data_IF_264731314142
#
_entry.id   IF_264731314142
#
_cell.length_a   1.000
_cell.length_b   1.000
_cell.length_c   1.000
_cell.angle_alpha   90.00
_cell.angle_beta   90.00
_cell.angle_gamma   90.00
#
_symmetry.space_group_name_H-M   'P 1'
#
loop_
_entity.id
_entity.type
_entity.pdbx_description
1 polymer ?
#
# COMPACT_ATOMS: atom_id res chain seq x y z
N UNK A 1 -14.43 7.16 -42.01
CA UNK A 1 -14.61 5.47 -40.75
C UNK A 1 -12.76 5.51 -40.64
N UNK A 2 -12.47 5.90 -39.18
CA UNK A 2 -11.48 5.63 -38.61
C UNK A 2 -11.03 3.99 -38.28
N UNK A 3 -10.50 3.27 -39.03
CA UNK A 3 -10.32 1.64 -39.01
C UNK A 3 -9.67 1.46 -37.38
N UNK A 4 -10.68 1.17 -36.56
CA UNK A 4 -10.31 0.44 -35.88
C UNK A 4 -9.42 -1.28 -35.49
N UNK A 5 -8.37 -0.89 -35.14
CA UNK A 5 -7.17 -1.98 -35.24
C UNK A 5 -7.40 -3.22 -33.94
N UNK A 6 -7.90 -4.11 -33.95
CA UNK A 6 -8.18 -4.75 -32.80
C UNK A 6 -6.53 -5.30 -32.05
N UNK A 7 -6.92 -5.49 -30.89
CA UNK A 7 -6.21 -5.45 -29.54
C UNK A 7 -5.37 -6.60 -30.08
N UNK A 8 -3.79 -6.95 -30.11
CA UNK A 8 -3.30 -8.38 -30.28
C UNK A 8 -3.38 -8.82 -28.88
N UNK A 9 -4.45 -9.64 -28.49
CA UNK A 9 -4.42 -10.46 -27.50
C UNK A 9 -3.64 -12.11 -27.75
N UNK A 10 -2.45 -12.55 -26.72
CA UNK A 10 -2.04 -13.60 -26.31
C UNK A 10 -2.63 -14.30 -25.77
N UNK A 11 -3.78 -15.54 -25.59
CA UNK A 11 -3.85 -15.71 -24.41
C UNK A 11 -3.09 -17.44 -24.77
N UNK A 12 -2.48 -18.01 -22.89
CA UNK A 12 -1.42 -18.73 -23.00
C UNK A 12 -2.30 -20.01 -22.17
N UNK A 13 -2.23 -21.22 -23.11
CA UNK A 13 -3.11 -22.36 -22.44
C UNK A 13 -1.76 -23.20 -22.58
N UNK A 14 -1.77 -24.36 -21.75
CA UNK A 14 -1.24 -25.82 -21.58
C UNK A 14 -2.24 -26.66 -22.45
N UNK A 15 -1.60 -27.13 -23.58
CA UNK A 15 -2.37 -28.20 -24.59
C UNK A 15 -3.31 -29.31 -24.20
N UNK A 16 -2.79 -29.71 -23.36
CA UNK A 16 -3.42 -30.22 -22.25
C UNK A 16 -5.09 -30.11 -21.77
N UNK A 17 -5.34 -29.14 -21.34
CA UNK A 17 -6.15 -28.07 -20.98
C UNK A 17 -7.49 -27.59 -21.38
N UNK A 18 -7.63 -28.39 -21.99
CA UNK A 18 -9.20 -28.75 -23.18
C UNK A 18 -10.56 -27.51 -23.03
N UNK A 19 -10.50 -27.83 -21.74
CA UNK A 19 -11.52 -26.96 -20.59
C UNK A 19 -11.12 -25.50 -20.59
N UNK A 20 -9.77 -25.06 -20.49
CA UNK A 20 -9.32 -24.04 -20.11
C UNK A 20 -9.40 -23.28 -21.26
N UNK A 21 -8.69 -24.20 -22.58
CA UNK A 21 -8.73 -23.33 -23.87
C UNK A 21 -10.14 -23.09 -24.30
N UNK A 22 -11.03 -23.94 -24.16
CA UNK A 22 -12.18 -23.89 -24.24
C UNK A 22 -13.01 -22.54 -23.59
N UNK A 23 -13.03 -22.23 -22.27
CA UNK A 23 -13.01 -20.96 -21.66
C UNK A 23 -12.66 -19.83 -21.92
N UNK A 24 -11.44 -19.54 -22.77
CA UNK A 24 -10.74 -18.57 -22.56
C UNK A 24 -11.32 -18.10 -24.40
N UNK A 25 -11.42 -19.21 -25.28
CA UNK A 25 -11.80 -18.87 -26.13
C UNK A 25 -13.49 -18.16 -26.35
N UNK A 26 -14.12 -18.75 -25.52
CA UNK A 26 -15.57 -18.45 -24.96
C UNK A 26 -15.56 -16.77 -25.02
N UNK A 27 -14.82 -16.68 -23.25
CA UNK A 27 -14.25 -15.37 -22.99
C UNK A 27 -14.68 -13.83 -23.67
N UNK A 28 -13.75 -14.19 -25.03
CA UNK A 28 -13.78 -13.51 -26.01
C UNK A 28 -14.67 -13.95 -27.11
N UNK A 29 -15.03 -14.58 -27.20
CA UNK A 29 -16.38 -14.46 -28.51
C UNK A 29 -17.20 -13.60 -28.40
N UNK A 30 -17.45 -12.88 -29.76
CA UNK A 30 -18.40 -11.85 -30.00
C UNK A 30 -17.55 -10.67 -29.83
N UNK A 31 -16.08 -10.12 -29.22
CA UNK A 31 -15.45 -9.10 -28.84
C UNK A 31 -14.53 -8.93 -30.20
N UNK A 32 -14.90 -8.49 -31.38
CA UNK A 32 -14.03 -8.03 -32.71
C UNK A 32 -13.11 -6.95 -31.98
N UNK A 33 -12.98 -6.00 -30.97
CA UNK A 33 -12.37 -5.19 -30.33
C UNK A 33 -10.59 -6.16 -30.07
N UNK A 34 -10.73 -7.54 -29.92
CA UNK A 34 -9.29 -8.45 -29.93
C UNK A 34 -9.09 -9.28 -31.05
N UNK A 35 -8.23 -9.17 -31.13
CA UNK A 35 -7.51 -10.22 -32.01
C UNK A 35 -6.92 -11.56 -31.49
N UNK A 36 -7.66 -12.19 -31.01
CA UNK A 36 -7.10 -13.82 -29.85
C UNK A 36 -6.25 -14.31 -30.72
N UNK A 37 -4.84 -14.97 -30.19
CA UNK A 37 -4.34 -15.92 -30.72
C UNK A 37 -4.00 -16.66 -29.88
N UNK A 38 -4.38 -17.99 -29.32
CA UNK A 38 -3.77 -19.09 -28.84
C UNK A 38 -2.63 -19.53 -28.45
N UNK A 39 -1.41 -19.63 -27.47
CA UNK A 39 -0.26 -20.12 -27.14
C UNK A 39 -0.02 -21.14 -26.34
N UNK A 40 0.53 -22.46 -26.73
CA UNK A 40 0.62 -23.26 -26.67
C UNK A 40 1.63 -23.35 -25.19
N UNK A 41 1.36 -23.18 -23.73
CA UNK A 41 2.66 -22.77 -22.62
C UNK A 41 3.82 -23.86 -22.60
N UNK A 42 5.06 -22.96 -22.60
CA UNK A 42 5.87 -23.95 -22.69
C UNK A 42 5.89 -24.76 -21.19
N UNK A 43 5.97 -25.92 -21.46
CA UNK A 43 5.92 -27.19 -20.35
C UNK A 43 7.14 -27.04 -19.24
N UNK A 44 7.89 -26.63 -18.52
CA UNK A 44 8.27 -26.95 -17.34
C UNK A 44 8.08 -27.82 -15.82
N UNK A 45 8.89 -28.07 -15.10
CA UNK A 45 8.47 -28.82 -14.44
C UNK A 45 8.26 -27.82 -12.49
N UNK A 46 8.94 -26.67 -12.65
CA UNK A 46 8.44 -25.71 -12.15
C UNK A 46 7.33 -24.40 -12.96
N UNK A 47 6.16 -24.70 -13.00
CA UNK A 47 4.90 -24.27 -13.58
C UNK A 47 5.46 -22.68 -13.86
N UNK A 48 5.61 -21.91 -12.84
CA UNK A 48 6.12 -20.55 -13.08
C UNK A 48 7.26 -20.00 -14.06
N UNK A 49 8.31 -21.08 -14.22
CA UNK A 49 9.38 -20.82 -15.49
C UNK A 49 8.95 -21.20 -16.44
N UNK A 50 7.91 -21.79 -16.66
CA UNK A 50 7.53 -22.52 -17.74
C UNK A 50 6.55 -21.20 -18.06
N UNK A 51 5.70 -20.48 -17.29
CA UNK A 51 4.90 -19.19 -17.77
C UNK A 51 5.97 -18.38 -18.13
N UNK A 52 7.26 -17.96 -17.54
CA UNK A 52 8.01 -16.68 -18.09
C UNK A 52 8.80 -17.16 -19.02
N UNK A 53 8.99 -18.80 -19.43
CA UNK A 53 9.49 -19.08 -20.66
C UNK A 53 8.40 -18.48 -21.97
N UNK A 54 7.50 -18.43 -21.87
CA UNK A 54 5.98 -18.50 -22.84
C UNK A 54 5.67 -17.09 -22.84
N UNK A 55 6.19 -16.46 -21.67
CA UNK A 55 5.93 -14.55 -21.93
C UNK A 55 7.05 -14.09 -22.79
N UNK A 56 8.22 -14.65 -22.74
CA UNK A 56 9.74 -14.19 -23.12
C UNK A 56 9.18 -14.78 -24.76
N UNK A 57 8.91 -15.62 -25.21
CA UNK A 57 8.77 -16.43 -26.47
C UNK A 57 7.35 -15.50 -27.18
N UNK A 58 6.54 -15.41 -26.52
CA UNK A 58 4.93 -14.08 -26.86
C UNK A 58 5.90 -12.84 -27.52
N UNK A 59 6.65 -12.31 -26.40
CA UNK A 59 7.30 -10.91 -26.64
C UNK A 59 8.12 -10.85 -28.09
N UNK A 60 9.21 -11.73 -28.02
CA UNK A 60 9.33 -12.13 -29.20
C UNK A 60 9.47 -12.31 -30.76
N UNK A 61 8.05 -13.09 -30.29
CA UNK A 61 7.29 -13.21 -31.58
C UNK A 61 6.42 -12.21 -32.19
N UNK A 62 5.30 -12.07 -31.19
CA UNK A 62 4.30 -10.61 -31.18
C UNK A 62 4.35 -9.39 -31.30
N UNK A 63 5.32 -9.16 -30.91
CA UNK A 63 5.48 -7.94 -30.50
C UNK A 63 6.13 -6.92 -31.45
N UNK A 64 6.46 -7.13 -32.62
CA UNK A 64 7.63 -6.53 -33.43
C UNK A 64 7.14 -5.36 -34.22
N UNK A 65 6.01 -4.96 -33.86
CA UNK A 65 5.21 -3.79 -34.97
C UNK A 65 3.89 -3.57 -33.60
N UNK A 66 4.17 -4.05 -32.83
CA UNK A 66 2.65 -3.84 -31.51
C UNK A 66 3.35 -2.25 -30.51
N UNK A 67 2.78 -1.36 -30.23
CA UNK A 67 3.07 -0.57 -28.71
C UNK A 67 2.54 -1.17 -27.95
N UNK A 68 1.60 -1.88 -27.81
CA UNK A 68 0.98 -2.56 -26.51
C UNK A 68 0.76 -4.09 -26.92
N UNK A 69 0.69 -5.25 -25.90
CA UNK A 69 -0.32 -6.49 -26.56
C UNK A 69 -0.98 -6.63 -25.45
N UNK A 70 -2.23 -7.21 -24.86
CA UNK A 70 -2.37 -8.04 -24.12
C UNK A 70 -1.92 -9.54 -23.75
N UNK A 71 -1.00 -9.76 -22.73
CA UNK A 71 -1.34 -11.23 -21.98
C UNK A 71 -2.53 -11.41 -21.41
N UNK A 72 -3.26 -12.81 -21.82
CA UNK A 72 -4.00 -13.22 -21.00
C UNK A 72 -3.66 -14.82 -20.49
N UNK A 73 -4.34 -15.42 -19.45
CA UNK A 73 -4.16 -16.59 -18.88
C UNK A 73 -5.29 -17.14 -19.32
N UNK A 74 -5.20 -18.84 -20.00
CA UNK A 74 -6.42 -19.30 -19.61
C UNK A 74 -7.95 -19.75 -19.00
N UNK A 75 -6.96 -18.57 -17.25
CA UNK A 75 -8.57 -18.78 -16.35
C UNK A 75 -8.87 -17.47 -16.64
N UNK A 76 -8.32 -16.43 -17.21
CA UNK A 76 -9.36 -14.77 -17.21
C UNK A 76 -10.42 -14.86 -17.28
N UNK A 77 -11.37 -14.36 -16.59
CA UNK A 77 -12.81 -14.10 -16.98
C UNK A 77 -12.96 -12.89 -16.95
N UNK A 78 -14.24 -11.98 -17.87
CA UNK A 78 -14.44 -10.73 -17.66
C UNK A 78 -15.28 -10.73 -16.57
N UNK A 79 -15.62 -9.23 -16.15
CA UNK A 79 -16.59 -9.51 -14.93
C UNK A 79 -17.57 -8.60 -15.80
N UNK A 80 -19.07 -8.08 -15.37
CA UNK A 80 -19.69 -7.25 -15.46
C UNK A 80 -19.62 -5.91 -15.67
N UNK A 81 -18.27 -5.80 -15.62
CA UNK A 81 -17.71 -4.07 -15.65
C UNK A 81 -17.34 -3.78 -17.04
N UNK A 82 -16.47 -5.53 -17.69
CA UNK A 82 -15.96 -4.92 -18.68
C UNK A 82 -17.03 -4.31 -19.68
N UNK A 83 -16.30 -3.33 -20.54
CA UNK A 83 -16.85 -2.66 -21.92
C UNK A 83 -15.44 -1.87 -22.76
N UNK A 84 -15.51 -1.78 -23.98
CA UNK A 84 -14.27 -1.63 -24.69
C UNK A 84 -14.45 0.03 -24.40
N UNK A 85 -15.62 0.72 -23.94
CA UNK A 85 -15.65 2.02 -23.46
C UNK A 85 -14.28 1.96 -22.45
N UNK A 86 -14.69 1.24 -21.00
CA UNK A 86 -13.51 1.74 -20.00
C UNK A 86 -12.29 1.12 -20.23
N UNK A 87 -11.98 0.32 -21.19
CA UNK A 87 -10.87 -0.44 -21.31
C UNK A 87 -10.17 0.64 -22.19
N UNK A 88 -10.68 1.21 -22.90
CA UNK A 88 -9.96 2.63 -24.36
C UNK A 88 -9.64 3.39 -23.50
N UNK A 89 -10.60 3.91 -22.06
CA UNK A 89 -10.41 4.69 -21.47
C UNK A 89 -8.95 4.25 -20.48
N UNK A 90 -9.04 3.54 -20.03
CA UNK A 90 -8.10 2.87 -19.41
C UNK A 90 -6.61 2.52 -19.95
N UNK A 91 -6.33 2.41 -20.77
CA UNK A 91 -5.26 2.19 -21.97
C UNK A 91 -4.96 3.35 -22.75
N UNK A 92 -5.50 4.31 -22.75
CA UNK A 92 -5.20 6.06 -22.99
C UNK A 92 -4.72 6.42 -21.67
N UNK A 93 -4.81 6.65 -20.06
CA UNK A 93 -4.75 6.64 -19.64
C UNK A 93 -3.55 6.31 -19.49
N UNK A 94 -3.27 5.12 -19.47
CA UNK A 94 -2.05 4.29 -19.03
C UNK A 94 -0.53 5.06 -20.20
N UNK A 95 -1.10 4.86 -21.24
CA UNK A 95 -0.12 5.64 -22.28
C UNK A 95 0.25 7.01 -21.88
N UNK A 96 -1.02 7.77 -21.51
CA UNK A 96 -0.42 9.08 -21.23
C UNK A 96 0.74 8.99 -19.42
N UNK A 97 0.12 8.47 -18.85
CA UNK A 97 1.02 8.51 -17.78
C UNK A 97 2.36 7.39 -17.89
N UNK A 98 2.77 6.52 -19.13
CA UNK A 98 4.08 5.92 -19.43
C UNK A 98 3.87 4.80 -18.68
N UNK A 99 3.05 4.18 -18.32
CA UNK A 99 2.86 2.64 -18.01
C UNK A 99 3.72 1.57 -18.31
N UNK A 100 4.31 1.05 -17.53
CA UNK A 100 4.77 -0.44 -18.09
C UNK A 100 3.72 -1.47 -18.54
N UNK A 101 2.98 -1.66 -17.33
CA UNK A 101 2.06 -2.62 -17.64
C UNK A 101 0.48 -1.93 -16.99
N UNK A 102 -0.16 -2.48 -17.18
CA UNK A 102 -1.73 -2.41 -17.06
C UNK A 102 -2.62 -3.62 -16.96
N UNK A 103 -2.92 -3.48 -15.59
CA UNK A 103 -3.77 -4.91 -15.07
C UNK A 103 -5.18 -4.93 -14.85
N UNK A 104 -5.59 -5.68 -15.82
CA UNK A 104 -7.36 -5.59 -15.90
C UNK A 104 -8.17 -5.84 -14.41
N UNK A 105 -7.03 -6.38 -13.86
CA UNK A 105 -8.09 -6.78 -12.26
C UNK A 105 -6.82 -7.14 -11.15
N UNK A 106 -6.22 -6.73 -10.28
CA UNK A 106 -5.30 -6.91 -9.68
C UNK A 106 -5.91 -8.07 -8.37
N UNK A 107 -5.66 -9.33 -7.98
CA UNK A 107 -5.93 -10.42 -7.20
C UNK A 107 -5.13 -9.96 -5.80
N UNK A 108 -4.40 -9.08 -5.32
CA UNK A 108 -3.91 -8.02 -4.15
C UNK A 108 -2.89 -7.20 -4.87
N UNK A 109 -2.97 -6.54 -4.00
CA UNK A 109 -2.10 -5.17 -4.25
C UNK A 109 -2.29 -4.07 -2.76
N UNK A 110 -0.70 -3.48 -2.59
CA UNK A 110 0.21 -2.76 -1.40
C UNK A 110 -0.65 -1.61 -1.17
N UNK A 111 -0.70 -1.14 -2.35
CA UNK A 111 -1.59 0.40 -2.41
C UNK A 111 -2.33 0.74 -3.55
N UNK A 112 -3.12 1.69 -3.97
CA UNK A 112 -4.10 2.23 -5.04
C UNK A 112 -3.94 3.75 -4.86
N UNK A 113 -3.22 4.15 -5.44
CA UNK A 113 -3.48 5.54 -6.08
C UNK A 113 -4.14 5.93 -7.23
N UNK A 114 -5.21 6.93 -7.45
CA UNK A 114 -5.77 6.73 -8.63
C UNK A 114 -5.20 7.82 -9.18
N UNK A 115 -4.74 7.64 -10.46
CA UNK A 115 -4.19 8.84 -11.65
C UNK A 115 -5.29 9.33 -12.24
N UNK A 116 -6.10 8.34 -12.54
CA UNK A 116 -7.41 9.02 -13.58
C UNK A 116 -8.72 8.25 -13.06
N UNK A 117 -9.88 8.48 -13.61
CA UNK A 117 -11.20 7.99 -13.06
C UNK A 117 -10.60 6.06 -13.37
N UNK A 118 -10.42 5.45 -13.78
CA UNK A 118 -10.33 4.35 -14.41
C UNK A 118 -9.04 3.57 -14.11
N UNK A 119 -7.40 4.41 -14.26
CA UNK A 119 -6.61 3.54 -13.66
C UNK A 119 -5.77 3.80 -12.38
N UNK A 120 -5.41 2.71 -11.47
CA UNK A 120 -4.63 3.19 -10.57
C UNK A 120 -3.25 2.51 -10.23
N UNK A 121 -2.45 3.73 -9.86
CA UNK A 121 -1.30 3.64 -9.55
C UNK A 121 -1.12 2.57 -8.37
N UNK A 122 -0.22 1.34 -8.10
CA UNK A 122 0.03 0.33 -7.18
C UNK A 122 2.01 0.21 -6.89
N UNK A 123 2.47 0.04 -5.58
CA UNK A 123 3.88 -0.39 -5.60
C UNK A 123 4.10 -2.32 -5.78
N UNK A 124 3.13 -2.51 -5.68
CA UNK A 124 3.14 -4.65 -6.22
C UNK A 124 1.66 -4.66 -5.97
N UNK A 125 1.74 -5.71 -7.46
CA UNK A 125 0.52 -6.41 -7.29
C UNK A 125 0.56 -8.20 -7.57
N UNK A 126 -0.52 -8.19 -7.12
CA UNK A 126 -0.50 -9.93 -7.91
C UNK A 126 -1.42 -10.19 -8.86
N UNK A 127 -1.71 -11.15 -9.73
CA UNK A 127 -2.87 -11.60 -10.82
C UNK A 127 -2.33 -11.03 -12.28
N UNK A 128 -1.87 -12.00 -12.92
CA UNK A 128 -1.73 -11.58 -14.45
C UNK A 128 -2.69 -11.81 -15.72
N UNK A 129 -4.18 -12.39 -14.89
CA UNK A 129 -4.77 -13.32 -15.79
C UNK A 129 -5.55 -12.13 -16.81
N UNK A 130 -5.48 -10.96 -16.77
CA UNK A 130 -4.94 -10.04 -18.18
C UNK A 130 -4.34 -8.78 -17.44
N UNK A 131 -3.24 -8.19 -18.73
CA UNK A 131 -2.20 -7.86 -18.65
C UNK A 131 -2.21 -7.08 -19.91
N UNK A 132 -2.14 -6.09 -19.90
CA UNK A 132 -1.86 -4.97 -21.15
C UNK A 132 -0.34 -4.80 -20.59
N UNK A 133 0.72 -5.16 -21.55
CA UNK A 133 2.41 -4.54 -21.55
C UNK A 133 2.70 -3.65 -22.79
N UNK A 134 3.12 -2.71 -22.56
CA UNK A 134 3.40 -1.88 -23.08
C UNK A 134 5.00 -2.13 -23.75
N UNK A 135 5.24 -1.58 -25.00
CA UNK A 135 6.22 -1.68 -25.44
C UNK A 135 7.60 -1.76 -25.00
N UNK A 136 7.60 -0.40 -24.23
CA UNK A 136 8.90 -0.08 -23.09
C UNK A 136 9.36 -0.97 -22.44
N UNK A 137 9.00 -2.05 -22.11
CA UNK A 137 8.58 -2.83 -21.15
C UNK A 137 9.29 -4.10 -21.72
N UNK A 138 8.91 -4.35 -22.74
CA UNK A 138 9.29 -5.78 -23.06
C UNK A 138 10.96 -6.52 -22.69
N UNK A 139 12.01 -5.29 -23.51
CA UNK A 139 13.25 -5.33 -23.46
C UNK A 139 13.75 -5.65 -21.77
N UNK A 140 12.76 -5.75 -20.98
CA UNK A 140 12.75 -6.10 -19.09
C UNK A 140 12.51 -7.20 -19.17
N UNK A 141 11.17 -8.01 -19.47
CA UNK A 141 10.86 -9.22 -19.47
C UNK A 141 11.98 -10.31 -20.18
N UNK A 142 12.17 -9.62 -21.59
CA UNK A 142 13.20 -10.79 -22.23
C UNK A 142 14.55 -10.46 -21.87
N UNK A 143 15.31 -9.70 -21.13
CA UNK A 143 16.59 -9.45 -20.53
C UNK A 143 16.38 -10.45 -18.95
N UNK A 144 15.70 -10.33 -18.17
CA UNK A 144 15.59 -10.36 -17.04
C UNK A 144 15.93 -12.14 -16.92
N UNK A 145 16.47 -12.28 -15.41
CA UNK A 145 16.59 -13.75 -15.11
C UNK A 145 15.89 -14.16 -14.51
N UNK A 146 15.30 -15.60 -14.65
CA UNK A 146 14.13 -15.97 -13.75
C UNK A 146 14.51 -16.83 -13.31
N UNK A 147 14.40 -17.18 -11.59
CA UNK A 147 14.76 -18.11 -10.35
C UNK A 147 13.72 -19.55 -10.54
N UNK A 148 13.88 -20.13 -9.65
CA UNK A 148 12.96 -21.14 -9.68
C UNK A 148 12.03 -21.01 -8.19
N UNK A 149 12.50 -19.66 -7.27
CA UNK A 149 11.88 -19.06 -6.38
C UNK A 149 10.30 -18.17 -7.28
N UNK A 150 11.35 -17.45 -8.40
CA UNK A 150 9.92 -16.66 -8.76
C UNK A 150 8.79 -16.79 -9.39
N UNK A 151 7.80 -15.63 -8.94
CA UNK A 151 6.49 -16.24 -10.20
C UNK A 151 6.61 -14.93 -10.41
N UNK A 152 5.52 -14.81 -12.09
CA UNK A 152 5.83 -14.08 -12.85
C UNK A 152 5.23 -12.99 -12.56
N UNK A 153 4.31 -12.72 -12.12
CA UNK A 153 2.74 -11.57 -11.26
C UNK A 153 4.15 -10.48 -10.43
N UNK A 154 4.86 -11.27 -9.09
CA UNK A 154 5.57 -10.61 -8.21
C UNK A 154 6.82 -10.09 -9.10
N UNK A 155 7.69 -10.94 -10.32
CA UNK A 155 8.54 -10.91 -11.17
C UNK A 155 8.31 -9.06 -11.70
N UNK A 156 7.29 -9.47 -12.55
CA UNK A 156 6.29 -8.51 -13.43
C UNK A 156 6.40 -6.92 -12.82
N UNK A 157 5.85 -7.01 -11.07
CA UNK A 157 5.35 -6.31 -10.29
C UNK A 157 7.02 -5.64 -9.75
N UNK A 158 7.88 -6.43 -9.33
CA UNK A 158 9.13 -5.88 -9.04
C UNK A 158 10.25 -5.14 -10.03
N UNK A 159 9.84 -5.60 -11.16
CA UNK A 159 10.65 -4.78 -12.78
C UNK A 159 10.12 -3.60 -12.99
N UNK A 160 8.36 -3.79 -12.43
CA UNK A 160 8.11 -2.45 -13.52
C UNK A 160 7.76 -1.12 -12.57
N UNK A 161 8.43 0.00 -13.03
CA UNK A 161 8.05 0.93 -12.48
C UNK A 161 6.72 1.65 -11.90
N UNK A 162 5.94 1.93 -13.53
CA UNK A 162 4.76 2.25 -13.47
C UNK A 162 3.60 1.58 -13.59
N UNK A 163 3.38 0.71 -12.77
CA UNK A 163 2.49 -0.28 -12.89
C UNK A 163 1.09 0.03 -12.72
N UNK A 164 0.35 -0.11 -13.36
CA UNK A 164 -1.16 0.22 -12.97
C UNK A 164 -2.19 -0.74 -12.72
N UNK A 165 -3.43 -0.67 -12.52
CA UNK A 165 -4.56 -1.32 -12.67
C UNK A 165 -5.89 -0.54 -12.94
N UNK A 166 -6.94 -1.85 -13.76
CA UNK A 166 -8.33 -0.99 -14.33
C UNK A 166 -9.14 -1.29 -12.79
N UNK A 167 -9.70 0.06 -12.13
CA UNK A 167 -10.86 0.12 -11.53
C UNK A 167 -12.18 0.53 -11.78
N UNK A 168 -13.46 0.01 -12.19
CA UNK A 168 -13.81 -1.53 -11.62
C UNK A 168 -13.15 -2.51 -12.34
N UNK A 169 -13.00 -3.78 -11.44
CA UNK A 169 -12.05 -4.46 -12.39
C UNK A 169 -12.71 -5.09 -13.67
N UNK A 170 -12.09 -5.43 -14.81
CA UNK A 170 -12.89 -5.71 -16.22
C UNK A 170 -12.63 -7.75 -16.03
N UNK A 171 -11.08 -7.79 -15.49
CA UNK A 171 -11.04 -9.10 -15.79
C UNK A 171 -10.30 -9.43 -13.88
N UNK A 172 -11.12 -10.61 -13.59
CA UNK A 172 -11.00 -11.74 -12.47
C UNK A 172 -10.19 -13.21 -13.02
N UNK A 173 -9.81 -14.28 -12.39
CA UNK A 173 -9.47 -15.55 -12.75
C UNK A 173 -10.34 -16.51 -12.02
N UNK A 174 -11.11 -17.41 -12.91
CA UNK A 174 -11.84 -18.25 -12.65
C UNK A 174 -10.80 -19.40 -12.17
N UNK A 175 -11.60 -19.84 -10.84
CA UNK A 175 -11.32 -21.53 -10.29
C UNK A 175 -11.90 -22.82 -11.36
N UNK A 176 -10.67 -23.36 -11.58
CA UNK A 176 -10.70 -24.67 -12.26
C UNK A 176 -10.99 -26.14 -11.49
N UNK A 177 -10.12 -25.68 -9.96
CA UNK A 177 -9.82 -26.53 -8.66
C UNK A 177 -8.74 -27.45 -9.31
N UNK A 178 -7.81 -27.00 -10.04
CA UNK A 178 -6.52 -27.23 -10.41
C UNK A 178 -5.86 -26.42 -10.72
N UNK A 179 -4.57 -26.11 -10.45
CA UNK A 179 -3.57 -25.41 -10.41
C UNK A 179 -2.09 -26.22 -10.72
N UNK A 180 -1.41 -25.79 -11.59
CA UNK A 180 -0.08 -26.33 -12.19
C UNK A 180 1.04 -25.17 -11.36
N UNK A 181 0.87 -24.30 -11.42
CA UNK A 181 1.49 -22.96 -10.28
C UNK A 181 1.44 -22.54 -9.23
N UNK A 182 0.50 -22.75 -8.35
CA UNK A 182 0.61 -23.08 -7.20
C UNK A 182 -0.43 -23.94 -6.19
N UNK A 183 -0.06 -24.21 -5.55
CA UNK A 183 -0.74 -25.61 -4.61
C UNK A 183 -1.70 -24.71 -3.75
N UNK A 184 -1.25 -23.20 -3.14
CA UNK A 184 -2.02 -22.35 -1.83
C UNK A 184 -3.14 -22.38 -2.26
N UNK A 185 -3.47 -22.10 -3.77
CA UNK A 185 -4.48 -21.45 -4.07
C UNK A 185 -5.61 -22.28 -4.28
N UNK A 186 -4.98 -23.79 -4.05
CA UNK A 186 -6.41 -24.91 -4.87
C UNK A 186 -7.44 -25.19 -3.61
N UNK A 187 -7.35 -24.15 -2.60
CA UNK A 187 -8.84 -24.37 -1.85
C UNK A 187 -9.72 -23.80 -2.67
N UNK A 188 -10.97 -24.20 -2.87
CA UNK A 188 -12.30 -24.12 -3.46
C UNK A 188 -12.57 -22.20 -2.98
N UNK A 189 -12.77 -21.37 -3.59
CA UNK A 189 -13.42 -20.24 -3.36
C UNK A 189 -12.84 -19.13 -2.66
N UNK A 190 -10.96 -19.32 -3.06
CA UNK A 190 -9.83 -18.42 -2.71
C UNK A 190 -9.19 -17.76 -3.83
N UNK A 191 -9.28 -17.63 -4.52
CA UNK A 191 -9.30 -16.76 -5.77
C UNK A 191 -10.61 -15.81 -5.99
N UNK A 192 -11.54 -16.52 -5.74
CA UNK A 192 -13.16 -15.60 -5.99
C UNK A 192 -12.90 -14.41 -4.66
N UNK A 193 -12.21 -14.80 -3.73
CA UNK A 193 -12.36 -14.05 -2.36
C UNK A 193 -10.95 -13.26 -2.53
N UNK A 194 -9.92 -13.40 -2.70
CA UNK A 194 -9.05 -12.57 -3.21
C UNK A 194 -9.15 -11.15 -4.11
N UNK A 195 -10.17 -11.37 -4.99
CA UNK A 195 -10.33 -10.45 -6.16
C UNK A 195 -11.69 -9.72 -5.38
N UNK A 196 -12.59 -10.03 -4.57
CA UNK A 196 -13.32 -9.80 -3.86
C UNK A 196 -12.94 -9.04 -3.11
N UNK A 197 -12.35 -9.38 -2.10
CA UNK A 197 -10.91 -8.43 -1.19
C UNK A 197 -10.41 -7.17 -1.59
N UNK A 198 -9.82 -7.57 -2.77
CA UNK A 198 -9.13 -6.40 -3.56
C UNK A 198 -10.03 -5.26 -4.38
N UNK A 199 -11.12 -5.59 -4.60
CA UNK A 199 -12.15 -4.70 -4.74
C UNK A 199 -12.74 -3.71 -3.77
N UNK A 200 -13.11 -4.75 -2.32
CA UNK A 200 -13.36 -4.00 -1.28
C UNK A 200 -12.01 -2.92 -0.85
N UNK A 201 -11.19 -3.09 -1.28
CA UNK A 201 -10.14 -2.83 -0.52
C UNK A 201 -10.04 -1.36 -1.64
N UNK A 202 -9.78 -1.37 -2.90
CA UNK A 202 -10.41 0.26 -3.79
C UNK A 202 -11.44 0.83 -3.29
N UNK A 203 -12.51 -0.05 -3.27
CA UNK A 203 -13.66 1.31 -1.99
C UNK A 203 -13.58 1.56 -1.33
N UNK A 204 -12.96 1.05 -0.19
CA UNK A 204 -12.60 1.24 1.27
C UNK A 204 -11.47 2.72 1.13
N UNK A 205 -10.45 2.51 0.04
CA UNK A 205 -9.40 3.45 -0.36
C UNK A 205 -10.23 4.77 -0.42
N UNK A 206 -11.17 4.27 -1.37
CA UNK A 206 -12.13 6.07 -2.31
C UNK A 206 -12.96 6.57 -1.12
N UNK A 207 -13.19 5.64 -0.19
CA UNK A 207 -13.87 6.55 1.08
C UNK A 207 -13.26 7.49 1.89
N UNK A 208 -11.95 6.80 2.46
CA UNK A 208 -11.28 7.73 2.87
C UNK A 208 -10.72 8.62 2.20
N UNK A 209 -10.05 8.49 1.11
CA UNK A 209 -9.88 9.97 0.22
C UNK A 209 -11.10 10.78 0.46
N UNK A 210 -12.17 10.46 0.21
CA UNK A 210 -13.16 11.44 -0.56
C UNK A 210 -13.48 12.09 1.24
N UNK A 211 -13.44 10.93 2.11
CA UNK A 211 -13.62 11.39 3.71
C UNK A 211 -12.65 12.60 4.33
N UNK A 212 -11.23 12.24 4.13
CA UNK A 212 -10.58 13.35 4.37
C UNK A 212 -10.16 14.23 3.55
N UNK A 213 -10.30 14.80 2.35
CA UNK A 213 -10.38 15.65 1.27
C UNK A 213 -11.25 16.51 1.39
N UNK A 214 -12.51 16.03 2.28
CA UNK A 214 -13.90 16.94 2.58
C UNK A 214 -13.30 17.45 3.95
N UNK A 215 -12.22 17.03 4.69
CA UNK A 215 -11.90 17.76 6.21
C UNK A 215 -10.54 18.27 5.94
N UNK A 216 -10.29 18.89 4.35
CA UNK A 216 -8.61 19.14 4.09
C UNK A 216 -8.96 20.74 4.63
N UNK A 217 -8.09 21.26 5.49
CA UNK A 217 -7.97 22.17 5.88
C UNK A 217 -6.33 22.58 6.13
N UNK A 218 -5.73 23.67 5.59
CA UNK A 218 -4.79 23.92 5.71
C UNK A 218 -4.60 25.53 6.75
N UNK A 219 -3.86 25.04 7.50
CA UNK A 219 -3.45 26.33 8.73
C UNK A 219 -2.68 27.42 7.84
N UNK A 220 -2.85 28.42 7.82
CA UNK A 220 -1.65 29.77 7.32
C UNK A 220 -0.77 29.63 8.86
N UNK A 221 0.41 30.46 8.29
CA UNK A 221 1.52 30.31 9.58
C UNK A 221 1.08 31.29 10.03
N UNK A 222 0.15 32.04 9.87
CA UNK A 222 -0.32 33.06 11.47
C UNK A 222 -1.82 32.46 11.83
N UNK A 223 -1.89 31.57 11.74
CA UNK A 223 -2.40 30.80 12.74
C UNK A 223 -2.33 29.43 14.12
N UNK A 224 -0.49 29.61 13.50
CA UNK A 224 -0.08 28.81 14.25
C UNK A 224 0.86 29.46 15.46
N UNK A 225 0.49 30.13 16.37
CA UNK A 225 1.28 30.15 17.49
C UNK A 225 1.54 29.41 17.94
N UNK A 226 3.55 29.05 17.55
CA UNK A 226 4.10 28.53 18.55
C UNK A 226 4.89 29.15 19.96
N UNK A 227 4.03 29.88 20.55
CA UNK A 227 4.56 29.70 21.53
C UNK A 227 3.89 29.21 22.88
N UNK A 228 4.22 28.74 23.70
CA UNK A 228 3.91 28.31 24.36
C UNK A 228 2.88 26.86 24.59
N UNK A 229 3.49 26.46 23.51
CA UNK A 229 3.26 24.90 23.12
C UNK A 229 4.04 23.96 23.71
N UNK A 230 3.58 23.51 24.66
CA UNK A 230 4.47 21.95 25.45
C UNK A 230 3.33 20.92 25.51
N UNK A 231 4.02 19.48 24.51
CA UNK A 231 3.69 18.11 24.53
C UNK A 231 4.19 17.53 25.74
N UNK A 232 3.24 16.97 26.82
CA UNK A 232 4.02 16.08 27.36
C UNK A 232 4.12 14.38 26.67
N UNK A 233 5.34 14.09 26.82
CA UNK A 233 6.31 13.02 25.81
C UNK A 233 6.72 12.20 27.15
N UNK A 234 5.84 10.83 27.12
CA UNK A 234 6.27 9.98 27.73
C UNK A 234 7.69 9.25 26.82
N UNK A 235 8.34 8.65 27.92
CA UNK A 235 9.83 7.95 27.69
C UNK A 235 9.40 6.80 28.24
N UNK A 236 9.27 5.90 26.95
CA UNK A 236 9.00 4.53 28.08
C UNK A 236 10.37 3.57 27.99
N UNK A 237 10.98 3.00 29.12
CA UNK A 237 11.75 2.45 29.51
C UNK A 237 12.12 1.36 29.73
N UNK A 238 12.74 -0.01 29.07
CA UNK A 238 12.96 -1.19 29.28
C UNK A 238 13.99 -1.62 30.06
N UNK A 239 15.28 -0.74 29.57
CA UNK A 239 16.48 -1.27 30.77
C UNK A 239 17.13 -0.14 31.51
N UNK A 240 17.79 -0.97 32.47
CA UNK A 240 18.59 0.21 33.42
C UNK A 240 19.68 1.04 32.93
N UNK A 241 20.07 1.56 31.61
CA UNK A 241 20.05 2.13 31.01
C UNK A 241 20.58 3.78 31.66
N UNK A 242 21.30 4.80 31.56
CA UNK A 242 21.06 6.08 31.81
C UNK A 242 19.77 6.81 31.17
N UNK A 243 18.49 6.89 31.45
CA UNK A 243 17.68 7.49 30.96
C UNK A 243 17.69 9.10 30.91
N UNK A 244 18.44 10.18 32.16
CA UNK A 244 18.62 11.36 32.28
C UNK A 244 19.72 11.70 30.98
N UNK A 245 20.69 10.84 30.92
CA UNK A 245 22.24 11.33 29.99
C UNK A 245 20.41 11.20 28.55
N UNK A 246 20.02 10.42 28.13
CA UNK A 246 19.22 10.25 27.03
C UNK A 246 18.38 11.23 27.05
N UNK A 247 17.88 11.65 27.66
CA UNK A 247 16.80 12.65 27.83
C UNK A 247 17.58 14.23 27.61
N UNK A 248 18.72 14.54 28.51
CA UNK A 248 19.53 15.61 28.52
C UNK A 248 19.99 15.73 26.67
N UNK A 249 20.22 14.53 26.21
CA UNK A 249 21.14 14.69 25.13
C UNK A 249 19.63 14.86 23.87
N UNK A 250 18.79 14.18 23.67
CA UNK A 250 17.47 14.14 22.89
C UNK A 250 16.32 15.35 23.39
N UNK A 251 16.18 15.93 23.84
CA UNK A 251 15.31 16.28 24.34
C UNK A 251 15.60 18.02 25.07
N UNK A 252 16.98 18.36 25.60
CA UNK A 252 17.11 19.70 26.04
C UNK A 252 16.70 20.59 25.37
N UNK A 253 17.41 20.61 23.51
CA UNK A 253 16.56 21.32 22.99
C UNK A 253 15.22 21.79 22.18
N UNK A 254 14.48 20.95 22.64
CA UNK A 254 13.36 20.86 22.14
C UNK A 254 12.25 21.31 23.24
N UNK A 255 12.12 22.84 23.75
CA UNK A 255 11.29 22.99 24.87
C UNK A 255 9.63 22.86 24.38
N UNK A 256 9.11 22.22 23.36
CA UNK A 256 7.68 22.18 22.91
C UNK A 256 7.54 20.41 23.88
N UNK A 257 8.94 19.41 24.16
CA UNK A 257 8.43 18.52 24.33
C UNK A 257 8.74 18.33 25.59
N UNK A 258 7.79 17.99 26.61
CA UNK A 258 7.98 17.39 28.10
C UNK A 258 8.48 15.93 28.53
N UNK A 259 9.61 15.76 28.70
CA UNK A 259 9.82 14.35 28.98
C UNK A 259 9.01 13.85 30.18
N UNK A 260 8.19 12.64 30.25
CA UNK A 260 7.84 12.09 31.65
C UNK A 260 8.63 10.15 31.53
N UNK A 261 9.44 9.73 32.34
CA UNK A 261 9.67 8.47 32.45
C UNK A 261 8.92 7.44 32.74
N UNK A 262 8.37 6.56 31.65
CA UNK A 262 7.63 5.60 32.13
C UNK A 262 8.09 4.36 31.93
N UNK A 263 8.38 2.99 33.81
CA UNK A 263 9.09 1.94 33.58
C UNK A 263 8.10 0.92 32.74
N UNK A 264 8.58 0.05 32.04
CA UNK A 264 8.50 -1.11 31.79
C UNK A 264 8.42 -2.29 32.31
N UNK A 265 8.15 -3.37 33.06
CA UNK A 265 8.38 -4.66 33.41
C UNK A 265 9.08 -5.50 32.73
N UNK A 266 8.45 -5.21 31.47
CA UNK A 266 8.74 -6.32 30.46
C UNK A 266 10.61 -6.74 30.13
N UNK A 267 10.59 -7.41 30.39
CA UNK A 267 12.42 -7.88 30.08
C UNK A 267 12.68 -7.89 28.65
N UNK A 268 11.79 -8.42 28.18
CA UNK A 268 11.64 -8.36 26.27
C UNK A 268 10.21 -7.84 25.87
N UNK A 269 10.28 -6.20 25.28
CA UNK A 269 9.30 -6.04 24.60
C UNK A 269 9.72 -6.42 23.18
N UNK A 270 9.31 -6.88 22.24
CA UNK A 270 9.56 -6.97 20.85
C UNK A 270 9.20 -5.94 20.53
N UNK A 271 8.66 -5.15 21.05
CA UNK A 271 8.00 -3.54 20.68
C UNK A 271 7.35 -3.25 21.81
N UNK A 272 7.74 -2.12 22.06
CA UNK A 272 7.39 -1.02 23.57
C UNK A 272 5.91 -0.78 23.70
N UNK A 273 4.94 -0.29 22.62
CA UNK A 273 4.04 -0.05 22.18
C UNK A 273 2.64 -1.23 22.62
N UNK A 274 3.52 -2.78 22.65
CA UNK A 274 2.26 -3.83 22.75
C UNK A 274 1.85 -4.44 24.37
N UNK A 275 3.01 -3.43 25.12
CA UNK A 275 2.44 -3.35 26.82
C UNK A 275 1.00 -2.64 26.62
N UNK A 276 -0.25 -3.66 27.10
CA UNK A 276 -0.96 -2.99 26.86
C UNK A 276 -1.15 -2.20 29.08
N UNK A 277 -0.55 -3.04 29.84
CA UNK A 277 -0.56 -2.19 30.59
C UNK A 277 0.35 -0.92 30.58
N UNK A 278 1.41 -0.37 30.37
CA UNK A 278 2.09 0.39 30.41
C UNK A 278 1.13 1.41 29.21
N UNK A 279 0.52 1.00 28.29
CA UNK A 279 -0.52 2.06 27.61
C UNK A 279 -2.11 2.46 28.50
N UNK A 280 -2.25 1.16 29.35
CA UNK A 280 -3.49 1.71 30.31
C UNK A 280 -2.83 3.03 31.12
N UNK A 281 -1.69 2.56 32.08
CA UNK A 281 -1.01 3.68 32.45
C UNK A 281 -0.86 4.99 32.41
N UNK A 282 -0.21 4.39 31.27
CA UNK A 282 -0.38 6.29 30.34
C UNK A 282 -1.45 7.03 29.55
N UNK A 283 -2.45 6.43 29.46
CA UNK A 283 -4.01 6.92 29.34
C UNK A 283 -4.26 7.32 30.12
N UNK A 284 -4.54 6.27 31.43
CA UNK A 284 -5.01 6.97 32.44
C UNK A 284 -4.23 8.22 32.97
N UNK A 285 -2.70 8.56 33.17
CA UNK A 285 -2.43 9.83 33.54
C UNK A 285 -2.84 10.70 32.66
N UNK A 286 -2.65 10.94 31.27
CA UNK A 286 -3.12 11.47 30.02
C UNK A 286 -4.47 12.31 30.67
N UNK A 287 -5.29 11.08 30.69
CA UNK A 287 -6.84 11.61 31.28
C UNK A 287 -6.81 12.17 32.51
N UNK A 288 -6.11 11.86 33.50
CA UNK A 288 -6.12 12.70 34.77
C UNK A 288 -5.81 13.94 34.67
N UNK A 289 -4.46 14.36 33.66
CA UNK A 289 -3.93 15.77 33.42
C UNK A 289 -4.71 16.50 32.19
N UNK A 290 -5.58 16.19 31.86
CA UNK A 290 -6.50 16.91 31.05
C UNK A 290 -5.42 16.96 29.76
N UNK A 291 -4.59 16.34 29.03
CA UNK A 291 -3.80 16.66 28.14
C UNK A 291 -4.61 16.30 26.95
N UNK A 292 -4.48 17.21 26.15
CA UNK A 292 -5.02 17.46 24.81
C UNK A 292 -4.73 16.30 24.25
N UNK A 293 -3.06 16.45 23.85
CA UNK A 293 -2.39 15.40 22.58
C UNK A 293 -1.04 15.12 23.50
N UNK A 294 -0.74 13.62 23.51
CA UNK A 294 0.27 12.85 24.08
C UNK A 294 1.50 12.38 22.85
N UNK A 295 2.17 12.63 23.15
CA UNK A 295 3.49 11.95 22.60
C UNK A 295 3.86 10.09 23.61
N UNK A 296 4.30 9.50 22.91
CA UNK A 296 4.86 7.90 23.43
C UNK A 296 6.10 7.71 22.77
N UNK A 297 7.14 7.36 23.23
CA UNK A 297 8.19 7.03 22.54
C UNK A 297 9.04 5.90 23.30
N UNK A 298 10.06 5.40 23.14
CA UNK A 298 11.13 4.44 23.75
C UNK A 298 12.95 5.38 24.21
N UNK A 299 13.26 4.60 25.00
CA UNK A 299 14.40 4.96 25.09
C UNK A 299 15.51 4.64 24.31
N UNK A 300 15.14 4.29 22.96
CA UNK A 300 16.11 4.18 21.62
C UNK A 300 15.31 5.33 20.28
N UNK A 301 14.41 5.85 20.86
CA UNK A 301 14.35 6.91 19.85
C UNK A 301 15.34 7.95 19.70
N UNK A 302 15.54 8.34 17.83
CA UNK A 302 16.06 9.29 17.24
C UNK A 302 15.65 10.29 16.60
N UNK A 303 15.34 11.90 16.64
CA UNK A 303 14.94 12.77 15.70
C UNK A 303 15.52 12.29 14.42
N UNK A 304 15.34 12.39 13.06
CA UNK A 304 15.65 12.72 11.91
C UNK A 304 16.15 13.66 11.46
N UNK A 305 16.82 14.03 10.25
CA UNK A 305 16.85 15.70 10.22
C UNK A 305 15.73 16.23 9.96
N UNK A 306 14.58 15.76 9.40
CA UNK A 306 13.39 17.04 9.07
C UNK A 306 12.57 17.11 10.76
N UNK A 307 12.83 16.47 11.81
CA UNK A 307 12.29 17.23 12.70
C UNK A 307 13.06 18.69 12.69
N UNK A 308 11.44 19.30 12.96
CA UNK A 308 11.25 20.50 13.65
C UNK A 308 10.02 20.86 14.19
N UNK A 309 10.33 21.78 15.73
CA UNK A 309 9.40 21.89 16.11
C UNK A 309 8.02 22.30 15.42
N UNK A 310 8.13 23.56 14.40
CA UNK A 310 7.13 23.97 13.36
C UNK A 310 6.72 22.85 12.53
N UNK A 311 7.27 21.90 12.07
CA UNK A 311 6.98 20.68 10.91
C UNK A 311 5.66 20.02 11.66
N UNK A 312 6.43 19.47 13.24
CA UNK A 312 5.58 18.40 13.99
C UNK A 312 4.41 18.91 14.50
N UNK A 313 4.49 20.33 15.03
CA UNK A 313 3.69 21.24 15.75
C UNK A 313 1.63 21.22 14.84
N UNK A 314 2.66 21.74 13.27
CA UNK A 314 1.54 22.05 12.26
C UNK A 314 1.02 20.41 11.79
N UNK A 315 1.78 19.72 12.02
CA UNK A 315 1.02 18.64 11.68
C UNK A 315 0.10 17.77 12.69
N UNK A 316 0.39 17.78 13.79
CA UNK A 316 -0.29 17.22 14.87
C UNK A 316 -1.83 18.21 14.86
N UNK A 317 -1.47 19.43 14.81
CA UNK A 317 -2.69 20.23 14.36
C UNK A 317 -3.87 20.27 12.92
N UNK A 318 -3.32 20.15 12.26
CA UNK A 318 -3.88 19.58 10.70
C UNK A 318 -4.66 18.36 10.92
N UNK A 319 -3.80 17.27 11.68
CA UNK A 319 -4.38 15.74 11.91
C UNK A 319 -5.29 15.65 12.96
N UNK A 320 -5.42 16.96 14.10
CA UNK A 320 -6.63 17.18 14.64
C UNK A 320 -7.59 17.47 14.20
N UNK A 321 -7.41 18.21 13.31
CA UNK A 321 -8.68 19.34 12.67
C UNK A 321 -8.96 17.78 11.47
N UNK A 322 -8.35 17.06 11.33
CA UNK A 322 -8.93 16.17 10.45
C UNK A 322 -9.66 14.94 11.36
N UNK A 323 -9.75 15.16 12.80
CA UNK A 323 -10.21 14.26 13.27
C UNK A 323 -9.69 12.56 13.55
N UNK A 324 -8.28 13.00 13.65
CA UNK A 324 -7.14 12.11 13.63
C UNK A 324 -7.10 11.20 15.12
N UNK A 325 -7.08 10.00 15.34
CA UNK A 325 -7.39 9.25 17.14
C UNK A 325 -5.42 9.30 17.15
N UNK A 326 -4.70 9.27 15.49
CA UNK A 326 -2.99 8.55 16.33
C UNK A 326 -2.78 9.81 15.13
N UNK A 327 -1.35 9.64 14.86
CA UNK A 327 -0.89 10.32 14.52
C UNK A 327 0.61 9.69 14.84
N UNK A 328 1.71 8.78 13.85
CA UNK A 328 3.06 8.22 13.80
C UNK A 328 4.07 9.16 13.43
N UNK A 329 4.89 9.14 13.97
CA UNK A 329 6.01 9.85 13.62
C UNK A 329 6.80 9.06 12.93
N UNK A 330 7.22 7.92 12.32
CA UNK A 330 7.69 7.19 11.60
C UNK A 330 7.35 5.67 12.31
N UNK A 331 7.65 4.64 11.13
CA UNK A 331 7.31 3.22 11.39
C UNK A 331 8.35 2.51 10.13
N UNK A 332 8.18 1.16 10.75
CA UNK A 332 8.98 0.26 10.04
C UNK A 332 8.19 -0.66 8.47
N UNK A 333 6.95 -0.53 8.62
CA UNK A 333 6.03 -1.11 7.49
C UNK A 333 4.76 -0.60 7.56
N UNK A 334 3.90 -0.09 6.61
CA UNK A 334 2.53 0.34 6.64
C UNK A 334 1.40 -1.07 5.43
N UNK A 335 0.49 -0.90 5.98
CA UNK A 335 -0.95 -1.20 5.14
C UNK A 335 -0.93 -0.70 4.23
N UNK A 336 -2.29 -0.64 3.50
CA UNK A 336 -2.92 0.33 2.63
C UNK A 336 -2.92 1.72 2.90
N UNK A 337 -2.64 2.54 2.12
CA UNK A 337 -2.22 3.79 2.25
C UNK A 337 -3.13 4.58 0.93
N UNK A 338 -3.33 5.93 2.24
CA UNK A 338 -4.23 7.14 1.52
C UNK A 338 -3.69 8.30 1.43
N UNK A 339 -2.75 9.47 0.95
CA UNK A 339 -2.22 10.57 1.09
C UNK A 339 -3.43 11.22 1.23
N UNK A 340 -2.96 12.05 2.50
CA UNK A 340 -4.57 13.27 2.81
C UNK A 340 -3.67 14.50 2.84
N UNK A 341 -2.19 14.84 2.62
CA UNK A 341 -1.90 15.84 2.55
C UNK A 341 -0.52 15.68 2.19
N UNK A 342 0.14 16.91 1.75
CA UNK A 342 1.35 16.66 1.50
C UNK A 342 2.79 15.98 2.52
N UNK A 343 2.00 16.12 3.55
CA UNK A 343 2.88 15.14 4.43
C UNK A 343 2.62 14.55 5.52
N UNK A 344 1.19 14.04 4.96
CA UNK A 344 0.46 12.90 6.24
C UNK A 344 -0.40 11.87 4.69
N UNK A 345 -0.17 10.53 5.68
CA UNK A 345 -0.81 9.49 4.94
C UNK A 345 -1.52 8.95 5.67
N UNK A 346 -2.91 8.55 5.72
CA UNK A 346 -3.60 7.69 6.23
C UNK A 346 -3.14 6.08 5.96
N UNK A 347 -3.23 5.15 7.02
CA UNK A 347 -2.58 4.17 6.16
C UNK A 347 -3.37 3.04 7.37
N UNK A 348 -3.84 1.92 6.92
CA UNK A 348 -4.45 1.00 7.72
C UNK A 348 -3.82 0.20 8.35
N UNK A 349 -2.64 0.23 8.79
CA UNK A 349 -1.79 -0.32 9.70
C UNK A 349 -0.16 0.22 9.23
N UNK A 350 0.36 0.15 11.03
CA UNK A 350 1.51 0.64 10.99
C UNK A 350 2.55 -0.36 11.94
N UNK A 351 3.61 -0.82 11.35
CA UNK A 351 4.28 -1.52 12.36
C UNK A 351 5.55 -0.60 12.92
N UNK A 352 5.69 -1.64 14.20
CA UNK A 352 7.00 -0.84 15.02
C UNK A 352 7.15 0.36 15.22
N UNK A 353 5.90 1.02 15.30
CA UNK A 353 6.22 3.16 15.41
C UNK A 353 7.21 3.34 16.69
N UNK A 354 7.63 4.45 16.56
CA UNK A 354 8.83 4.71 17.07
C UNK A 354 8.27 6.23 17.82
N UNK A 355 7.62 6.78 17.29
CA UNK A 355 7.02 7.99 18.19
C UNK A 355 5.46 7.95 17.45
N UNK A 356 4.97 8.22 18.81
CA UNK A 356 3.31 8.13 18.62
C UNK A 356 3.09 9.46 19.35
N UNK A 357 2.11 10.18 18.39
CA UNK A 357 1.22 11.08 19.03
C UNK A 357 -0.31 10.69 19.27
N UNK A 358 -1.22 10.56 20.59
CA UNK A 358 -2.30 10.24 20.46
C UNK A 358 -3.08 11.84 20.69
N UNK A 359 -4.29 11.56 20.18
CA UNK A 359 -4.97 13.01 20.57
C UNK A 359 -6.09 12.26 21.90
N UNK A 360 -6.28 13.68 22.20
CA UNK A 360 -7.39 13.28 23.73
C UNK A 360 -8.28 12.39 23.74
N UNK A 361 -9.33 12.45 22.36
CA UNK A 361 -10.39 11.71 21.77
C UNK A 361 -10.59 10.34 21.58
N UNK A 362 -8.75 9.76 21.46
CA UNK A 362 -8.53 8.06 21.87
C UNK A 362 -8.59 8.19 22.82
N UNK A 363 -7.89 8.99 23.95
CA UNK A 363 -7.97 8.19 25.53
C UNK A 363 -8.63 6.86 25.95
N UNK A 364 -9.91 7.60 25.63
CA UNK A 364 -10.91 6.13 26.69
C UNK A 364 -11.41 5.38 25.21
N UNK A 365 -11.41 5.57 24.10
CA UNK A 365 -11.28 4.50 23.14
C UNK A 365 -9.96 2.92 23.26
N UNK A 366 -8.75 4.11 23.53
CA UNK A 366 -7.83 2.84 23.99
C UNK A 366 -7.98 1.79 25.22
N UNK A 367 -8.32 2.89 26.18
CA UNK A 367 -8.53 2.21 27.31
C UNK A 367 -9.69 1.26 27.28
N UNK A 368 -10.84 1.41 26.67
CA UNK A 368 -11.89 0.75 26.51
C UNK A 368 -11.29 -0.46 25.95
N UNK A 369 -10.80 -0.57 24.76
CA UNK A 369 -9.72 -1.39 23.58
C UNK A 369 -9.27 -2.52 24.44
N UNK A 370 -8.07 -1.84 25.37
CA UNK A 370 -7.38 -2.51 26.15
C UNK A 370 -7.90 -3.35 27.83
N UNK A 371 -9.20 -3.12 27.70
CA UNK A 371 -9.87 -4.04 28.45
C UNK A 371 -10.42 -5.14 27.65
N UNK A 372 -10.74 -5.29 26.81
CA UNK A 372 -11.52 -6.17 25.76
C UNK A 372 -10.21 -7.47 25.47
N UNK A 373 -9.31 -7.18 25.69
CA UNK A 373 -7.99 -7.58 24.57
C UNK A 373 -7.80 -8.49 25.77
N UNK A 374 -8.01 -10.10 25.06
CA UNK A 374 -7.71 -11.34 25.95
C UNK A 374 -6.27 -11.54 25.87
N UNK A 375 -5.55 -11.03 24.04
CA UNK A 375 -4.43 -11.58 23.96
C UNK A 375 -3.61 -10.34 23.50
N UNK A 376 -2.64 -9.84 23.43
CA UNK A 376 -2.27 -8.13 22.64
C UNK A 376 -1.76 -8.93 21.63
N UNK A 377 -1.93 -8.52 20.18
CA UNK A 377 -1.82 -8.59 18.74
C UNK A 377 -0.71 -8.20 18.70
N UNK A 378 0.34 -8.07 17.85
CA UNK A 378 1.46 -7.48 17.18
C UNK A 378 0.50 -5.73 17.05
N UNK A 379 1.11 -5.48 17.40
CA UNK A 379 0.72 -3.38 17.30
C UNK A 379 -0.76 -3.45 17.68
N UNK A 380 -1.22 -3.42 18.84
CA UNK A 380 -2.57 -2.73 19.58
C UNK A 380 -3.07 -1.45 18.91
N UNK A 381 -1.58 -0.16 18.71
CA UNK A 381 -1.96 0.76 18.52
C UNK A 381 -3.00 1.20 16.88
N UNK A 382 -2.25 0.09 16.41
CA UNK A 382 -2.87 -0.10 14.57
C UNK A 382 -3.54 -0.53 14.36
N UNK A 383 -4.52 -1.57 15.63
CA UNK A 383 -5.88 -2.10 15.65
C UNK A 383 -6.72 -1.41 16.21
N UNK A 384 -6.91 -0.37 17.01
CA UNK A 384 -7.86 0.11 17.71
C UNK A 384 -8.36 1.42 16.91
N UNK A 385 -8.22 2.07 16.16
CA UNK A 385 -8.40 3.02 15.24
C UNK A 385 -8.49 2.96 13.92
N UNK A 386 -9.68 3.28 12.82
CA UNK A 386 -9.24 3.45 11.15
C UNK A 386 -8.96 4.87 11.39
N UNK A 387 -8.76 5.68 11.78
CA UNK A 387 -8.71 7.15 12.11
C UNK A 387 -7.07 7.54 12.55
N UNK A 388 -6.08 6.64 11.69
CA UNK A 388 -4.80 6.96 11.81
C UNK A 388 -3.86 7.54 11.27
N UNK A 389 -2.77 8.32 10.97
CA UNK A 389 -2.15 8.82 10.22
C UNK A 389 -0.61 8.20 10.19
N UNK A 390 0.22 8.40 9.01
CA UNK A 390 2.13 8.59 9.19
C UNK A 390 2.25 9.78 8.48
N UNK A 391 3.39 10.52 9.52
CA UNK A 391 4.17 11.81 8.62
C UNK A 391 5.09 11.07 7.64
N UNK A 392 5.12 11.99 6.65
CA UNK A 392 6.41 11.91 5.58
C UNK A 392 6.53 13.39 5.08
N UNK A 393 8.31 14.05 5.69
CA UNK A 393 9.12 13.22 6.32
C UNK A 393 8.95 12.63 7.75
N UNK A 394 9.50 11.70 7.83
CA UNK A 394 9.34 11.00 9.40
C UNK A 394 9.88 11.87 10.28
N UNK A 395 9.68 12.17 11.30
CA UNK A 395 10.24 12.61 12.68
C UNK A 395 11.57 12.14 13.08
N UNK A 396 11.05 10.62 12.73
CA UNK A 396 12.18 9.67 13.85
C UNK A 396 13.28 9.15 13.28
N UNK A 397 13.98 8.34 12.88
CA UNK A 397 14.85 7.36 12.45
C UNK A 397 14.39 6.46 12.46
N UNK A 398 14.03 5.77 11.19
CA UNK A 398 12.93 4.81 10.82
C UNK A 398 14.00 3.55 9.68
N UNK A 399 13.40 2.54 9.19
CA UNK A 399 13.92 2.36 8.16
C UNK A 399 13.63 2.98 7.05
N UNK A 400 14.77 3.24 6.05
CA UNK A 400 15.17 4.02 4.81
C UNK A 400 13.90 3.81 3.52
N UNK A 401 14.05 2.42 3.58
CA UNK A 401 12.99 1.91 2.54
C UNK A 401 11.63 2.28 2.74
N UNK A 402 11.27 2.26 4.13
CA UNK A 402 9.18 2.92 4.38
C UNK A 402 9.11 3.90 4.00
N UNK A 403 9.96 5.24 4.29
CA UNK A 403 9.73 6.66 4.08
C UNK A 403 10.41 6.68 2.48
N UNK A 404 10.69 5.84 2.18
CA UNK A 404 11.21 6.08 0.58
C UNK A 404 9.88 5.77 -0.08
N UNK A 405 9.13 4.39 0.58
CA UNK A 405 7.71 4.32 -0.15
C UNK A 405 6.85 5.09 0.12
N UNK A 406 6.65 5.91 1.38
CA UNK A 406 5.92 7.04 1.36
C UNK A 406 6.20 8.36 0.59
N UNK A 407 7.06 8.83 0.38
CA UNK A 407 7.75 9.57 -0.72
C UNK A 407 7.44 9.01 -2.58
N UNK A 408 7.24 7.80 -3.00
CA UNK A 408 7.05 7.55 -4.00
C UNK A 408 5.77 7.53 -4.42
N UNK A 409 4.87 7.32 -3.25
CA UNK A 409 3.30 7.83 -3.32
C UNK A 409 2.84 9.16 -3.00
N UNK A 410 3.76 9.70 -2.74
CA UNK A 410 3.41 11.28 -2.69
C UNK A 410 3.75 11.67 -3.89
N UNK A 411 4.25 11.34 -4.82
CA UNK A 411 5.19 11.75 -6.03
C UNK A 411 3.42 11.20 -6.64
N UNK A 412 3.08 10.01 -6.69
CA UNK A 412 2.33 9.64 -7.68
C UNK A 412 0.65 10.76 -7.52
N UNK A 413 0.48 11.08 -6.11
CA UNK A 413 -0.40 11.55 -5.83
C UNK A 413 -0.46 13.18 -5.93
N UNK A 414 0.92 13.53 -6.73
CA UNK A 414 0.57 14.87 -7.23
C UNK A 414 1.46 16.10 -6.58
N UNK A 415 1.35 15.54 -5.39
CA UNK A 415 2.23 16.47 -3.96
C UNK A 415 4.20 16.36 -4.08
N UNK A 416 4.33 16.26 -4.96
CA UNK A 416 5.93 16.49 -5.73
C UNK A 416 6.33 17.73 -5.42
N UNK A 417 7.42 17.83 -4.67
CA UNK A 417 8.26 19.38 -4.35
C UNK A 417 8.34 19.42 -5.73
N UNK A 418 8.25 20.31 -5.97
CA UNK A 418 9.02 21.31 -7.02
C UNK A 418 10.51 21.56 -6.75
N UNK A 419 11.47 20.83 -6.68
CA UNK A 419 12.57 20.83 -5.90
C UNK A 419 13.91 21.84 -6.96
N UNK A 420 13.72 23.11 -6.57
CA UNK A 420 14.34 23.78 -7.40
C UNK A 420 15.52 24.58 -6.51
#
# INVERSE_FOLDING_TARGET
>A
MNSFKPIPTIAINLKKRTDRKAHIIKEFEGRPEFRLTIVDAIEDTIGARGLWQTLQYIIRTYTAEEEYIIICEDDHQFTQHYSIQLLTAAVHDAVSNHADVLCGGASWFNSAIPLSQHAYWTEKYTGLQFTIIFKKFYENILHTPFNDNDAADLKISSLADKKLFIYPFISIQKEFGYSDVTAKNNAAGRVDELFKTSEANVTTLKNIARYYSARQKTLTQDEISLQDICITTYIVKTTNGDIEQYIDRHFSDKPELVPIVVHSDDKHPSHLLSSARVLKNIMTAAAATEDDVIIICDEYHQFSPAYSSGYLIRNILEAYQQGADILFGGGNDFGLVVPVSEHRFWVGSVNHPQFTIIFKAAFSKILVYLDDVTSPENDILSAFSSNKMVLCPFVSTTSPTTEKRLLTIREYAGYAENSH
#
